data_IF_833502949444
#
_entry.id   IF_833502949444
#
_cell.length_a   1.000
_cell.length_b   1.000
_cell.length_c   1.000
_cell.angle_alpha   90.00
_cell.angle_beta   90.00
_cell.angle_gamma   90.00
#
_symmetry.space_group_name_H-M   'P 1'
#
loop_
_entity.id
_entity.type
_entity.pdbx_description
1 polymer ?
#
# COMPACT_ATOMS: atom_id res chain seq x y z
N UNK A 1 36.08 0.24 -32.36
CA UNK A 1 35.61 -0.31 -31.15
C UNK A 1 34.71 -0.88 -31.63
N UNK A 2 34.81 -2.49 -31.12
CA UNK A 2 34.15 -3.70 -31.77
C UNK A 2 32.98 -3.88 -32.21
N UNK A 3 32.50 -3.58 -33.12
CA UNK A 3 30.86 -4.09 -33.51
C UNK A 3 29.99 -4.90 -33.02
N UNK A 4 30.67 -6.23 -32.70
CA UNK A 4 29.76 -7.15 -32.32
C UNK A 4 29.67 -7.17 -30.75
N UNK A 5 30.98 -6.02 -30.12
CA UNK A 5 30.46 -5.74 -28.47
C UNK A 5 29.61 -4.91 -28.31
N UNK A 6 29.37 -3.98 -29.55
CA UNK A 6 28.32 -2.72 -29.02
C UNK A 6 26.98 -3.57 -29.32
N UNK A 7 26.88 -4.47 -29.99
CA UNK A 7 25.55 -5.60 -30.88
C UNK A 7 25.27 -6.25 -29.13
N UNK A 8 26.48 -7.00 -28.97
CA UNK A 8 25.96 -7.52 -27.67
C UNK A 8 25.11 -7.15 -26.32
N UNK A 9 25.97 -5.59 -25.92
CA UNK A 9 25.69 -4.37 -24.76
C UNK A 9 24.14 -4.09 -24.71
N UNK A 10 23.80 -3.76 -26.72
CA UNK A 10 22.22 -3.41 -27.03
C UNK A 10 21.59 -4.56 -26.87
N UNK A 11 21.61 -5.78 -27.29
CA UNK A 11 20.63 -6.50 -26.54
C UNK A 11 20.48 -6.87 -25.14
N UNK A 12 21.50 -6.66 -24.91
CA UNK A 12 21.77 -7.40 -23.31
C UNK A 12 20.31 -5.85 -22.40
N UNK A 13 21.11 -4.79 -22.73
CA UNK A 13 20.31 -3.94 -22.72
C UNK A 13 18.60 -3.91 -22.66
N UNK A 14 18.45 -4.81 -24.36
CA UNK A 14 17.14 -4.74 -24.44
C UNK A 14 16.04 -5.78 -24.13
N UNK A 15 16.85 -6.29 -23.74
CA UNK A 15 16.63 -7.72 -22.88
C UNK A 15 16.09 -7.35 -21.43
N UNK A 16 16.73 -6.54 -20.46
CA UNK A 16 16.88 -5.78 -19.58
C UNK A 16 15.64 -4.92 -19.38
N UNK A 17 15.40 -4.38 -20.65
CA UNK A 17 14.27 -3.56 -20.72
C UNK A 17 13.23 -4.32 -20.89
N UNK A 18 13.22 -5.33 -21.32
CA UNK A 18 11.80 -6.68 -21.52
C UNK A 18 11.63 -6.99 -20.22
N UNK A 19 12.22 -7.21 -19.49
CA UNK A 19 12.23 -7.89 -18.05
C UNK A 19 11.60 -6.98 -17.03
N UNK A 20 10.68 -6.53 -17.03
CA UNK A 20 9.69 -5.78 -15.60
C UNK A 20 9.84 -6.18 -14.47
N UNK A 21 9.48 -7.82 -15.01
CA UNK A 21 9.19 -8.87 -13.65
C UNK A 21 10.12 -9.48 -13.03
N UNK A 22 11.32 -8.79 -13.10
CA UNK A 22 13.01 -9.46 -12.65
C UNK A 22 13.14 -8.23 -11.46
N UNK A 23 13.03 -7.13 -11.20
CA UNK A 23 12.79 -6.14 -10.96
C UNK A 23 11.58 -5.89 -9.54
N UNK A 24 10.27 -6.27 -9.87
CA UNK A 24 9.62 -5.96 -9.27
C UNK A 24 8.69 -7.46 -8.71
N UNK A 25 9.50 -8.24 -7.61
CA UNK A 25 9.47 -9.37 -6.89
C UNK A 25 9.13 -8.63 -5.26
N UNK A 26 7.99 -8.20 -5.07
CA UNK A 26 6.66 -8.32 -3.72
C UNK A 26 7.13 -9.89 -3.70
N UNK A 27 7.81 -11.04 -3.25
CA UNK A 27 6.95 -12.13 -2.90
C UNK A 27 8.02 -12.99 -3.49
N UNK A 28 9.49 -12.41 -3.84
CA UNK A 28 10.03 -13.72 -4.03
C UNK A 28 10.25 -14.60 -3.01
N UNK A 29 9.30 -14.93 -2.36
CA UNK A 29 9.65 -16.12 -0.48
C UNK A 29 8.90 -17.26 -1.14
N UNK A 30 9.73 -18.04 -1.74
CA UNK A 30 9.33 -19.25 -2.73
C UNK A 30 8.55 -19.98 -1.79
N UNK A 31 7.09 -20.13 -3.03
CA UNK A 31 6.52 -21.24 -3.06
C UNK A 31 5.93 -21.65 -1.49
N UNK A 32 5.80 -21.27 -0.08
CA UNK A 32 5.51 -21.53 0.83
C UNK A 32 3.71 -21.21 0.60
N UNK A 33 2.60 -22.39 1.29
CA UNK A 33 1.76 -22.66 1.19
C UNK A 33 0.62 -21.31 2.51
N UNK A 34 1.54 -21.03 3.06
CA UNK A 34 1.43 -19.74 4.09
C UNK A 34 1.21 -18.42 3.88
N UNK A 35 2.12 -18.52 2.39
CA UNK A 35 2.40 -17.23 1.96
C UNK A 35 1.04 -16.41 1.40
N UNK A 36 0.31 -17.27 0.81
CA UNK A 36 -0.72 -16.40 0.05
C UNK A 36 -1.86 -16.47 1.60
N UNK A 37 -1.89 -16.96 2.59
CA UNK A 37 -2.78 -16.75 3.41
C UNK A 37 -2.57 -15.04 3.79
N UNK A 38 -0.64 -14.63 4.12
CA UNK A 38 -0.46 -13.67 4.39
C UNK A 38 -0.34 -12.82 3.49
N UNK A 39 -0.51 -13.02 2.22
CA UNK A 39 -0.75 -11.88 0.87
C UNK A 39 -2.41 -11.52 1.18
N UNK A 40 -3.21 -12.37 1.19
CA UNK A 40 -4.75 -12.15 1.13
C UNK A 40 -4.98 -11.15 2.87
N UNK A 41 -4.16 -11.68 3.60
CA UNK A 41 -4.26 -10.21 4.84
C UNK A 41 -3.37 -9.13 4.65
N UNK A 42 -2.66 -9.02 4.04
CA UNK A 42 -2.04 -7.63 3.17
C UNK A 42 -3.26 -6.68 2.36
N UNK A 43 -3.68 -7.50 1.37
CA UNK A 43 -4.77 -7.21 0.43
C UNK A 43 -6.29 -6.69 1.29
N UNK A 44 -6.48 -7.62 2.17
CA UNK A 44 -7.74 -6.96 3.00
C UNK A 44 -7.31 -5.62 3.80
N UNK A 45 -5.90 -5.62 4.81
CA UNK A 45 -5.80 -4.61 5.58
C UNK A 45 -5.67 -3.43 4.43
N UNK A 46 -5.29 -3.10 3.02
CA UNK A 46 -5.28 -2.17 2.26
C UNK A 46 -6.40 -1.94 1.40
N UNK A 47 -7.11 -2.90 1.75
CA UNK A 47 -8.54 -2.62 1.10
C UNK A 47 -9.78 -2.17 1.91
N UNK A 48 -10.89 -2.69 2.29
CA UNK A 48 -12.20 -2.44 2.97
C UNK A 48 -12.04 -2.16 4.59
N UNK A 49 -10.81 -3.00 4.92
CA UNK A 49 -10.78 -3.15 6.49
C UNK A 49 -10.55 -1.47 6.96
N UNK A 50 -9.68 -0.67 6.55
CA UNK A 50 -9.36 1.08 7.42
C UNK A 50 -10.74 1.53 7.42
N UNK A 51 -11.70 1.11 6.25
CA UNK A 51 -13.13 2.15 6.27
C UNK A 51 -13.82 1.24 7.63
N UNK A 52 -14.12 0.24 7.49
CA UNK A 52 -14.93 -0.52 8.54
C UNK A 52 -13.92 -0.30 9.95
N UNK A 53 -13.06 0.46 10.38
CA UNK A 53 -12.43 0.72 11.38
C UNK A 53 -12.78 2.23 11.26
N UNK A 54 -12.67 3.41 10.48
CA UNK A 54 -13.26 4.35 10.17
C UNK A 54 -14.49 4.61 10.60
N UNK A 55 -15.82 3.86 10.27
CA UNK A 55 -16.85 3.82 11.00
C UNK A 55 -17.41 3.60 11.86
N UNK A 56 -16.74 2.49 12.53
CA UNK A 56 -17.10 2.27 14.33
C UNK A 56 -16.29 3.54 15.26
N UNK A 57 -15.06 4.07 14.46
CA UNK A 57 -14.90 5.43 15.16
C UNK A 57 -15.85 6.61 15.20
N UNK A 58 -16.31 6.58 14.56
CA UNK A 58 -17.22 7.70 14.01
C UNK A 58 -18.30 7.56 14.91
N UNK A 59 -19.02 5.99 14.92
CA UNK A 59 -19.93 5.78 15.71
C UNK A 59 -19.50 5.67 16.88
N UNK A 60 -18.94 5.47 17.14
CA UNK A 60 -18.25 5.52 18.81
C UNK A 60 -18.38 7.02 19.51
N UNK A 61 -17.12 7.67 18.61
CA UNK A 61 -17.35 9.31 18.86
C UNK A 61 -18.85 9.75 18.72
N UNK A 62 -19.52 9.68 18.00
CA UNK A 62 -21.12 10.17 17.63
C UNK A 62 -21.86 9.78 18.88
N UNK A 63 -21.86 8.17 19.75
CA UNK A 63 -22.36 8.00 20.88
C UNK A 63 -22.31 8.30 21.96
N UNK A 64 -21.09 9.09 22.14
CA UNK A 64 -20.25 9.69 23.55
C UNK A 64 -21.01 10.64 23.28
N UNK A 65 -21.39 11.97 22.02
CA UNK A 65 -21.73 13.04 22.07
C UNK A 65 -23.60 13.51 22.10
N UNK A 66 -23.99 12.34 21.78
CA UNK A 66 -25.22 12.18 21.95
C UNK A 66 -25.86 11.93 23.30
N UNK A 67 -24.78 11.29 24.36
CA UNK A 67 -24.62 10.50 25.79
C UNK A 67 -24.26 12.30 26.53
N UNK A 68 -24.24 13.05 25.96
CA UNK A 68 -23.64 14.63 26.89
C UNK A 68 -22.51 15.11 27.18
N UNK A 69 -20.77 14.03 26.35
CA UNK A 69 -20.01 13.86 26.79
C UNK A 69 -18.93 15.50 26.32
N UNK A 70 -18.52 16.00 27.57
CA UNK A 70 -17.72 17.09 26.89
C UNK A 70 -17.17 17.98 25.89
N UNK A 71 -17.94 18.78 25.23
CA UNK A 71 -17.42 19.38 23.87
C UNK A 71 -16.08 19.15 23.72
N UNK A 72 -15.46 19.07 24.27
CA UNK A 72 -13.62 19.19 24.07
C UNK A 72 -12.96 17.89 24.36
N UNK A 73 -13.96 17.05 25.13
CA UNK A 73 -13.87 15.43 24.95
C UNK A 73 -14.52 15.05 23.49
N UNK A 74 -15.39 15.31 22.75
CA UNK A 74 -16.08 14.96 21.38
C UNK A 74 -14.73 15.10 20.57
N UNK A 75 -14.86 16.89 20.48
CA UNK A 75 -13.53 16.88 19.68
C UNK A 75 -12.37 16.51 19.88
N UNK A 76 -11.58 15.90 20.84
CA UNK A 76 -10.27 15.50 20.86
C UNK A 76 -10.77 14.04 20.27
N UNK A 77 -11.95 13.24 20.92
CA UNK A 77 -11.92 11.99 20.27
C UNK A 77 -12.38 11.84 18.87
N UNK A 78 -12.75 12.65 18.18
CA UNK A 78 -12.86 12.45 16.48
C UNK A 78 -11.65 13.21 15.95
N UNK A 79 -10.80 13.91 16.65
CA UNK A 79 -9.50 14.27 16.19
C UNK A 79 -8.68 13.13 15.95
N UNK A 80 -8.81 12.53 16.76
CA UNK A 80 -8.04 10.59 17.39
C UNK A 80 -8.34 10.16 15.98
N UNK A 81 -9.36 10.03 15.96
CA UNK A 81 -10.14 8.87 15.08
C UNK A 81 -9.98 9.10 13.40
N UNK A 82 -10.16 10.91 13.64
CA UNK A 82 -9.60 11.31 12.06
C UNK A 82 -7.85 10.70 11.37
N UNK A 83 -6.93 11.34 12.50
CA UNK A 83 -5.56 11.00 12.44
C UNK A 83 -5.10 9.43 12.57
N UNK A 84 -6.12 8.70 13.41
CA UNK A 84 -6.12 6.68 12.95
C UNK A 84 -6.69 6.40 11.55
N UNK A 85 -7.41 6.91 10.94
CA UNK A 85 -7.98 6.41 9.51
C UNK A 85 -7.10 7.05 8.55
N UNK A 86 -6.68 8.51 9.17
CA UNK A 86 -5.72 9.15 7.74
C UNK A 86 -4.14 8.42 7.71
N UNK A 87 -3.89 7.81 8.67
CA UNK A 87 -2.67 7.07 8.76
C UNK A 87 -3.08 5.69 7.83
N UNK A 88 -4.06 5.11 8.16
CA UNK A 88 -4.52 3.70 7.59
C UNK A 88 -4.36 3.76 6.17
N UNK A 89 -5.27 4.30 5.97
CA UNK A 89 -5.46 4.92 4.44
C UNK A 89 -4.25 5.54 3.34
N UNK A 90 -3.61 6.50 4.43
CA UNK A 90 -1.90 6.51 3.80
C UNK A 90 -0.84 5.58 3.69
N UNK A 91 -0.94 4.63 4.77
CA UNK A 91 -0.21 3.31 4.88
C UNK A 91 0.32 2.45 3.04
N UNK A 92 -0.46 2.57 2.50
CA UNK A 92 -0.01 1.63 1.39
C UNK A 92 0.81 2.84 0.42
N UNK A 93 0.35 4.02 -0.03
CA UNK A 93 0.92 4.98 -0.48
C UNK A 93 2.43 5.49 0.00
N UNK A 94 2.65 5.59 1.28
CA UNK A 94 3.76 5.89 1.85
C UNK A 94 4.59 4.83 1.73
N UNK A 95 4.77 3.40 1.86
CA UNK A 95 4.88 2.29 1.68
C UNK A 95 5.44 2.08 -0.10
N UNK A 96 4.60 2.57 -1.13
CA UNK A 96 4.93 2.52 -2.56
C UNK A 96 5.81 3.47 -2.99
N UNK A 97 5.76 4.81 -2.14
CA UNK A 97 6.64 5.40 -2.36
C UNK A 97 8.35 5.21 -1.58
N UNK A 98 8.02 4.61 -0.67
CA UNK A 98 9.26 4.34 0.05
C UNK A 98 10.10 3.64 -0.52
N UNK A 99 9.18 2.50 -1.22
CA UNK A 99 9.79 1.05 -1.90
C UNK A 99 9.32 1.10 -3.28
N UNK A 100 9.51 2.73 -3.99
CA UNK A 100 10.32 2.81 -5.36
C UNK A 100 9.10 2.44 -6.07
N UNK A 101 8.03 1.65 -5.84
CA UNK A 101 7.17 1.13 -6.64
C UNK A 101 5.91 1.72 -7.32
N UNK A 102 5.83 3.43 -7.32
CA UNK A 102 5.68 4.22 -7.69
C UNK A 102 5.73 4.93 -9.14
N UNK A 103 6.77 4.38 -9.91
CA UNK A 103 7.20 4.55 -11.50
C UNK A 103 6.89 3.47 -12.49
N UNK A 104 5.89 2.27 -11.73
CA UNK A 104 5.28 1.29 -12.56
C UNK A 104 4.08 1.23 -12.99
N UNK A 105 2.88 2.36 -12.69
CA UNK A 105 1.24 2.45 -12.77
C UNK A 105 1.60 3.62 -13.77
N UNK A 106 1.95 3.06 -15.42
CA UNK A 106 1.91 3.72 -16.39
C UNK A 106 2.31 2.93 -17.59
N UNK A 107 2.08 0.99 -17.60
CA UNK A 107 1.94 0.58 -18.77
C UNK A 107 1.04 -0.70 -19.20
N UNK A 108 0.19 -0.22 -18.86
CA UNK A 108 -1.05 -1.20 -19.53
C UNK A 108 -2.33 -1.43 -18.74
N UNK A 109 -3.58 -0.80 -19.47
CA UNK A 109 -4.72 -1.38 -19.36
C UNK A 109 -4.90 -2.43 -18.72
#
# INVERSE_FOLDING_TARGET
>A
MNKPLLLLVAVFALLALAAPDALATMGAGGGLPYESGLEKIQASLTGPIPFIFALAGIIGCGSALVLGSDMNGFLRGFLVVIIGVCILLGAPTVISVVTGKGALLTAGV
#
